data_IF_285626514508
#
_entry.id   IF_285626514508
#
_cell.length_a   1.000
_cell.length_b   1.000
_cell.length_c   1.000
_cell.angle_alpha   90.00
_cell.angle_beta   90.00
_cell.angle_gamma   90.00
#
_symmetry.space_group_name_H-M   'P 1'
#
loop_
_entity.id
_entity.type
_entity.pdbx_description
1 polymer ?
#
# COMPACT_ATOMS: atom_id res chain seq x y z
N UNK A 1 -13.13 21.39 -8.90
CA UNK A 1 -11.40 20.97 -9.41
C UNK A 1 -11.48 21.79 -10.69
N UNK A 2 -10.50 22.35 -11.44
CA UNK A 2 -10.14 21.89 -12.80
C UNK A 2 -9.51 20.40 -13.46
N UNK A 3 -9.38 20.23 -14.41
CA UNK A 3 -8.78 18.85 -14.98
C UNK A 3 -7.55 18.72 -14.34
N UNK A 4 -6.95 19.75 -14.44
CA UNK A 4 -5.56 19.27 -14.19
C UNK A 4 -5.45 18.96 -12.70
N UNK A 5 -5.83 19.84 -11.55
CA UNK A 5 -6.15 19.71 -10.30
C UNK A 5 -6.58 18.07 -9.97
N UNK A 6 -7.56 17.81 -10.48
CA UNK A 6 -8.18 16.19 -10.82
C UNK A 6 -7.32 15.12 -10.84
N UNK A 7 -6.43 15.43 -12.30
CA UNK A 7 -5.75 14.27 -12.77
C UNK A 7 -4.31 14.24 -11.67
N UNK A 8 -3.94 15.33 -11.13
CA UNK A 8 -2.90 15.63 -10.03
C UNK A 8 -2.86 15.20 -9.23
N UNK A 9 -4.84 15.07 -8.65
CA UNK A 9 -4.62 14.35 -7.02
C UNK A 9 -4.74 13.20 -7.12
N UNK A 10 -5.35 12.41 -8.19
CA UNK A 10 -5.31 11.05 -8.82
C UNK A 10 -4.16 9.93 -8.70
N UNK A 11 -3.38 10.99 -9.67
CA UNK A 11 -1.52 11.10 -9.82
C UNK A 11 -0.95 11.08 -8.51
N UNK A 12 -1.45 11.49 -7.42
CA UNK A 12 -0.65 11.73 -6.10
C UNK A 12 -1.45 10.31 -5.27
N UNK A 13 -2.93 10.60 -5.45
CA UNK A 13 -3.59 9.70 -4.42
C UNK A 13 -2.85 7.96 -4.84
N UNK A 14 -2.86 7.70 -6.08
CA UNK A 14 -2.31 6.68 -6.27
C UNK A 14 -0.76 5.94 -6.06
N UNK A 15 -0.06 7.04 -6.03
CA UNK A 15 1.81 6.95 -5.78
C UNK A 15 1.54 6.91 -4.47
N UNK A 16 0.84 7.44 -3.44
CA UNK A 16 0.68 7.03 -2.15
C UNK A 16 0.12 5.69 -1.62
N UNK A 17 -0.60 5.14 -2.32
CA UNK A 17 -1.28 3.77 -2.06
C UNK A 17 -0.29 3.01 -2.45
N UNK A 18 0.60 2.88 -3.61
CA UNK A 18 1.78 1.88 -3.70
C UNK A 18 2.67 2.18 -3.03
N UNK A 19 2.95 3.55 -2.59
CA UNK A 19 3.93 3.50 -1.17
C UNK A 19 3.43 2.69 -0.05
N UNK A 20 2.34 2.75 0.24
CA UNK A 20 1.39 2.40 1.56
C UNK A 20 1.87 0.90 1.37
N UNK A 21 0.95 0.03 0.15
CA UNK A 21 1.67 -1.13 -0.75
C UNK A 21 3.01 -1.53 -0.12
N UNK A 22 3.78 -1.22 -0.52
CA UNK A 22 5.36 -1.34 -0.63
C UNK A 22 5.60 -1.06 0.77
N UNK A 23 5.63 -0.45 1.63
CA UNK A 23 6.06 -0.28 3.21
C UNK A 23 5.52 -1.51 3.89
N UNK A 24 4.30 -1.93 3.88
CA UNK A 24 3.77 -2.87 4.32
C UNK A 24 4.36 -4.41 3.99
N UNK A 25 4.36 -4.49 2.45
CA UNK A 25 5.04 -5.74 1.95
C UNK A 25 6.70 -5.93 2.29
N UNK A 26 7.32 -4.75 2.37
CA UNK A 26 8.75 -4.58 2.60
C UNK A 26 8.68 -5.32 4.34
N UNK A 27 8.04 -4.32 5.09
CA UNK A 27 7.76 -5.06 6.35
C UNK A 27 7.17 -6.34 6.68
N UNK A 28 6.00 -7.26 6.08
CA UNK A 28 5.96 -8.28 6.04
C UNK A 28 7.76 -9.53 5.73
N UNK A 29 8.01 -9.44 4.68
CA UNK A 29 9.24 -10.10 3.91
C UNK A 29 10.55 -9.83 5.03
N UNK A 30 10.95 -8.46 5.67
CA UNK A 30 11.77 -8.46 6.97
C UNK A 30 11.19 -8.97 8.37
N UNK A 31 9.79 -8.66 8.57
CA UNK A 31 10.04 -10.20 9.82
C UNK A 31 9.60 -11.73 9.38
N UNK A 32 9.74 -12.08 8.43
CA UNK A 32 9.28 -13.56 7.98
C UNK A 32 11.02 -13.68 7.84
N UNK A 33 12.04 -12.67 7.10
CA UNK A 33 13.39 -13.32 7.18
C UNK A 33 14.02 -13.11 8.56
N UNK A 34 13.43 -12.18 9.36
CA UNK A 34 13.80 -12.27 11.14
C UNK A 34 13.45 -12.95 11.62
N UNK A 35 12.13 -13.87 11.82
CA UNK A 35 11.77 -15.17 12.81
C UNK A 35 12.75 -16.15 11.66
N UNK A 36 12.95 -16.48 10.53
CA UNK A 36 14.06 -17.75 10.31
C UNK A 36 15.49 -17.69 10.64
N UNK A 37 15.63 -16.76 11.01
CA UNK A 37 17.14 -16.28 11.47
C UNK A 37 17.26 -16.56 12.64
N UNK A 38 16.20 -16.04 13.31
CA UNK A 38 16.35 -16.32 15.20
C UNK A 38 15.76 -17.33 15.17
N UNK A 39 14.73 -18.34 14.85
CA UNK A 39 14.85 -19.63 15.04
C UNK A 39 15.54 -20.54 14.63
N UNK A 40 16.39 -20.53 13.41
CA UNK A 40 17.46 -20.74 13.10
C UNK A 40 18.64 -20.87 13.97
N UNK A 41 18.82 -20.02 14.75
CA UNK A 41 20.07 -19.60 15.43
C UNK A 41 19.86 -21.25 16.83
N UNK A 42 21.33 -21.64 17.10
CA UNK A 42 21.87 -22.28 18.04
C UNK A 42 21.21 -22.12 19.55
N UNK A 43 21.09 -21.14 19.34
CA UNK A 43 20.92 -20.29 21.16
C UNK A 43 19.02 -20.58 21.18
N UNK A 44 18.28 -20.83 20.02
CA UNK A 44 16.85 -20.74 19.94
C UNK A 44 17.08 -22.19 20.13
N UNK A 45 17.21 -23.30 19.48
CA UNK A 45 17.64 -24.65 19.55
C UNK A 45 17.35 -25.05 21.29
N UNK A 46 18.54 -24.21 21.78
CA UNK A 46 19.41 -24.55 22.94
C UNK A 46 18.19 -24.58 24.06
N UNK A 47 17.33 -23.08 23.88
CA UNK A 47 16.70 -22.38 25.10
C UNK A 47 14.98 -23.46 24.92
N UNK A 48 14.90 -23.67 23.42
CA UNK A 48 13.39 -24.32 23.12
C UNK A 48 13.74 -26.30 23.47
N UNK A 49 14.88 -27.02 23.70
CA UNK A 49 15.54 -27.64 24.03
C UNK A 49 14.80 -27.80 25.88
N UNK A 50 15.87 -26.83 26.59
CA UNK A 50 15.39 -26.61 28.00
C UNK A 50 13.98 -26.22 28.64
N UNK A 51 13.43 -26.00 27.23
CA UNK A 51 11.73 -25.58 27.58
C UNK A 51 10.61 -26.87 27.05
N UNK A 52 10.88 -27.77 26.62
CA UNK A 52 10.79 -29.34 26.37
C UNK A 52 10.06 -28.97 24.60
N UNK A 53 10.63 -28.05 24.24
CA UNK A 53 9.99 -27.98 22.73
C UNK A 53 11.29 -28.68 21.99
N UNK A 54 10.82 -29.79 21.43
CA UNK A 54 11.49 -30.91 20.32
C UNK A 54 12.14 -29.83 19.05
N UNK A 55 13.41 -30.21 18.69
CA UNK A 55 13.91 -29.51 17.57
C UNK A 55 13.11 -29.59 16.10
N UNK A 56 12.37 -30.03 16.31
CA UNK A 56 11.02 -30.83 15.21
C UNK A 56 10.08 -29.35 15.51
N UNK A 57 9.85 -29.46 16.08
CA UNK A 57 9.01 -27.74 16.31
C UNK A 57 9.75 -26.51 15.67
N UNK A 58 10.60 -26.35 16.37
CA UNK A 58 11.51 -25.01 15.25
C UNK A 58 11.41 -25.39 14.21
N UNK A 59 12.43 -26.13 13.67
CA UNK A 59 12.68 -26.43 12.21
C UNK A 59 11.31 -26.64 11.52
N UNK A 60 10.26 -27.00 11.90
CA UNK A 60 9.32 -27.16 11.08
C UNK A 60 8.59 -25.36 11.24
N UNK A 61 8.28 -24.90 12.66
CA UNK A 61 8.18 -23.12 12.56
C UNK A 61 9.34 -22.63 10.93
N UNK A 62 10.64 -22.85 10.78
CA UNK A 62 11.28 -21.98 10.22
C UNK A 62 11.08 -22.56 8.79
N UNK A 63 10.83 -24.04 8.42
CA UNK A 63 10.17 -24.37 7.23
C UNK A 63 9.19 -23.80 6.74
N UNK A 64 8.39 -24.14 7.56
CA UNK A 64 7.12 -23.23 7.24
C UNK A 64 6.96 -21.43 6.66
N UNK A 65 7.66 -20.65 7.46
CA UNK A 65 7.58 -19.63 7.19
C UNK A 65 8.40 -18.53 6.22
N UNK A 66 9.78 -19.91 5.70
CA UNK A 66 10.35 -20.28 4.56
C UNK A 66 9.58 -20.29 3.46
N UNK A 67 8.86 -21.58 3.49
CA UNK A 67 7.72 -22.10 2.38
C UNK A 67 6.85 -20.99 2.36
N UNK A 68 6.33 -20.10 3.56
CA UNK A 68 5.39 -18.92 2.92
C UNK A 68 5.71 -17.87 3.00
N UNK A 69 7.22 -17.53 2.70
CA UNK A 69 7.52 -16.39 2.02
C UNK A 69 8.07 -16.27 0.53
N UNK A 70 8.43 -17.99 0.39
CA UNK A 70 8.49 -17.83 -1.00
C UNK A 70 7.14 -18.35 -1.64
N UNK A 71 6.51 -18.81 -1.38
CA UNK A 71 5.02 -18.53 -2.35
C UNK A 71 4.04 -17.57 -2.02
N UNK A 72 4.37 -16.65 -1.41
CA UNK A 72 3.84 -15.05 -1.54
C UNK A 72 4.28 -13.89 -1.95
N UNK A 73 6.12 -14.88 -1.67
CA UNK A 73 6.81 -13.75 -2.65
C UNK A 73 6.81 -11.80 -2.07
N UNK A 74 6.83 -11.49 -1.25
CA UNK A 74 6.70 -10.30 -0.45
C UNK A 74 7.75 -9.55 -1.07
N UNK A 75 8.70 -10.16 -1.50
CA UNK A 75 10.23 -9.51 -1.86
C UNK A 75 9.61 -9.12 -3.40
N UNK A 76 8.98 -9.80 -4.07
CA UNK A 76 8.67 -9.38 -5.91
C UNK A 76 7.75 -8.16 -5.84
N UNK A 77 6.03 -8.70 -4.99
CA UNK A 77 5.33 -7.98 -4.73
C UNK A 77 5.41 -6.40 -4.35
N UNK A 78 6.98 -6.39 -3.53
CA UNK A 78 7.19 -5.26 -3.05
C UNK A 78 7.75 -4.07 -4.31
N UNK A 79 8.76 -4.66 -4.76
CA UNK A 79 9.07 -4.02 -5.96
C UNK A 79 8.08 -3.64 -7.50
N UNK A 80 7.23 -4.42 -7.23
CA UNK A 80 6.17 -4.05 -7.83
C UNK A 80 5.48 -2.84 -7.70
N UNK A 81 5.00 -2.67 -6.15
CA UNK A 81 4.38 -1.30 -6.08
C UNK A 81 5.95 -0.43 -6.15
N UNK A 82 6.90 -0.59 -6.02
CA UNK A 82 7.86 0.50 -5.99
C UNK A 82 8.11 0.99 -7.53
N UNK A 83 7.56 0.10 -8.57
CA UNK A 83 8.01 0.53 -9.80
C UNK A 83 6.50 1.44 -9.87
N UNK A 84 5.28 0.82 -10.17
CA UNK A 84 4.72 1.77 -9.60
C UNK A 84 4.02 3.13 -8.81
N UNK A 85 4.83 3.21 -8.36
CA UNK A 85 5.48 4.22 -7.16
C UNK A 85 5.76 5.61 -7.89
N UNK A 86 6.98 4.79 -8.45
CA UNK A 86 7.97 5.98 -9.11
C UNK A 86 7.38 6.45 -10.40
N UNK A 87 6.57 5.32 -10.98
CA UNK A 87 6.33 5.83 -12.05
C UNK A 87 5.15 7.07 -12.11
N UNK A 88 4.63 7.03 -10.96
CA UNK A 88 2.92 8.14 -10.62
C UNK A 88 3.61 9.13 -10.13
N UNK A 89 5.03 9.45 -9.86
CA UNK A 89 5.97 10.37 -8.94
C UNK A 89 6.33 10.97 -10.49
N UNK A 90 6.58 10.21 -11.30
CA UNK A 90 7.49 11.15 -11.93
C UNK A 90 5.95 11.23 -13.09
N UNK A 91 5.05 10.74 -13.52
CA UNK A 91 4.13 11.79 -13.75
C UNK A 91 3.42 13.09 -13.31
N UNK A 92 3.95 12.63 -11.89
CA UNK A 92 2.97 14.08 -10.93
C UNK A 92 4.36 15.23 -11.18
N UNK A 93 5.54 14.27 -11.22
CA UNK A 93 6.25 15.74 -11.43
C UNK A 93 6.05 16.64 -12.90
N UNK A 94 5.74 15.94 -14.03
CA UNK A 94 5.50 16.06 -14.83
C UNK A 94 4.39 17.48 -15.27
N UNK A 95 3.27 16.68 -14.05
CA UNK A 95 1.95 17.47 -14.24
C UNK A 95 2.68 19.27 -13.54
N UNK A 96 3.20 19.21 -12.68
CA UNK A 96 4.07 20.35 -11.98
C UNK A 96 4.41 21.14 -12.68
N UNK A 97 5.56 20.64 -13.51
CA UNK A 97 6.37 21.55 -14.70
C UNK A 97 5.05 22.36 -15.33
N UNK A 98 4.15 22.38 -15.47
CA UNK A 98 3.79 22.74 -16.17
C UNK A 98 2.42 23.94 -15.78
N UNK A 99 2.57 25.03 -15.36
CA UNK A 99 1.49 25.90 -14.67
C UNK A 99 0.41 25.88 -15.75
N UNK A 100 0.48 26.38 -16.93
CA UNK A 100 -0.55 26.52 -17.93
C UNK A 100 -0.70 25.64 -18.74
N UNK A 101 -1.60 24.14 -18.75
CA UNK A 101 -1.58 23.36 -19.88
C UNK A 101 -2.43 23.29 -20.29
N UNK A 102 -2.05 23.07 -21.80
CA UNK A 102 -3.50 23.06 -23.02
C UNK A 102 -3.85 22.12 -22.75
N UNK A 103 -5.38 21.48 -23.40
CA UNK A 103 -6.20 20.24 -23.77
C UNK A 103 -4.79 18.99 -24.36
N UNK A 104 -4.62 18.84 -24.60
CA UNK A 104 -3.72 18.42 -25.17
C UNK A 104 -2.50 17.85 -24.43
N UNK A 105 -2.25 18.71 -22.83
CA UNK A 105 -1.48 18.36 -22.17
C UNK A 105 -1.88 17.08 -21.03
N UNK A 106 -3.62 17.37 -20.89
CA UNK A 106 -4.30 17.25 -20.36
C UNK A 106 -4.61 15.70 -20.44
N UNK A 107 -4.92 15.59 -21.85
CA UNK A 107 -5.17 14.12 -22.66
C UNK A 107 -4.00 13.16 -22.50
N UNK A 108 -2.81 14.11 -22.38
CA UNK A 108 -1.88 13.31 -21.96
C UNK A 108 -1.53 12.84 -21.08
N UNK A 109 -1.32 13.30 -20.04
CA UNK A 109 -1.40 12.94 -18.52
C UNK A 109 -2.37 12.05 -18.61
N UNK A 110 -3.68 12.25 -18.80
CA UNK A 110 -4.76 10.77 -18.63
C UNK A 110 -4.08 9.67 -19.31
N UNK A 111 -3.50 9.81 -20.38
CA UNK A 111 -2.92 8.47 -21.51
C UNK A 111 -2.24 7.82 -20.44
N UNK A 112 -1.25 8.56 -19.77
CA UNK A 112 0.00 8.04 -19.13
C UNK A 112 -0.45 7.64 -17.58
N UNK A 113 -1.96 8.03 -17.49
CA UNK A 113 -2.27 7.67 -15.79
C UNK A 113 -2.67 6.35 -16.36
N UNK A 114 -3.45 6.16 -17.23
CA UNK A 114 -3.96 4.60 -17.80
C UNK A 114 -3.10 3.88 -18.04
N UNK A 115 -1.89 4.04 -18.99
CA UNK A 115 -0.86 3.30 -19.21
C UNK A 115 -0.27 2.58 -17.67
N UNK A 116 -0.27 3.21 -16.84
CA UNK A 116 0.58 3.05 -15.43
C UNK A 116 -0.60 2.08 -14.69
N UNK A 117 -2.14 2.76 -14.66
CA UNK A 117 -3.42 1.85 -13.83
C UNK A 117 -3.43 0.53 -14.41
N UNK A 118 -3.41 0.38 -16.16
CA UNK A 118 -3.15 -0.92 -16.24
C UNK A 118 -2.68 -2.06 -15.80
N UNK A 119 -1.36 -1.52 -15.49
CA UNK A 119 -0.26 -2.81 -15.12
C UNK A 119 -0.71 -2.64 -13.24
N UNK A 120 -1.70 -2.40 -12.95
CA UNK A 120 -1.87 -2.23 -11.31
C UNK A 120 -2.57 -3.36 -10.82
N UNK A 121 -2.18 -4.33 -9.87
CA UNK A 121 -3.07 -5.34 -9.21
C UNK A 121 -4.28 -4.97 -8.42
N UNK A 122 -5.40 -5.83 -8.34
CA UNK A 122 -6.54 -5.54 -7.96
C UNK A 122 -6.54 -4.53 -6.97
N UNK A 123 -7.34 -3.25 -6.41
CA UNK A 123 -6.90 -2.03 -5.12
C UNK A 123 -7.33 -2.80 -3.98
N UNK A 124 -6.32 -2.51 -3.06
CA UNK A 124 -7.01 -2.36 -1.62
C UNK A 124 -7.96 -1.45 -1.14
N UNK A 125 -9.16 -1.55 -1.03
CA UNK A 125 -10.13 -0.04 -0.99
C UNK A 125 -9.73 0.19 0.46
N UNK A 126 -9.18 -0.20 1.55
CA UNK A 126 -8.83 0.34 2.86
C UNK A 126 -7.49 1.20 2.55
N UNK A 127 -7.25 0.65 2.09
CA UNK A 127 -5.68 1.26 1.48
C UNK A 127 -6.12 2.98 0.82
N UNK A 128 -6.43 2.06 -0.02
CA UNK A 128 -6.71 3.25 -1.30
C UNK A 128 -7.61 4.62 -0.49
N UNK A 129 -8.39 3.81 0.46
CA UNK A 129 -9.26 5.37 1.26
C UNK A 129 -8.47 6.25 2.21
N UNK A 130 -7.08 5.79 3.10
CA UNK A 130 -6.28 6.02 3.55
C UNK A 130 -5.34 6.32 2.53
N UNK A 131 -5.26 6.52 1.32
CA UNK A 131 -3.99 6.99 0.64
C UNK A 131 -4.70 8.32 -0.24
N UNK A 132 -6.08 8.40 -0.01
CA UNK A 132 -7.06 9.38 -0.78
C UNK A 132 -6.92 10.56 0.86
N UNK A 133 -7.00 10.23 1.76
CA UNK A 133 -7.17 11.10 2.91
C UNK A 133 -5.85 11.60 2.91
N UNK A 134 -4.60 11.18 2.97
CA UNK A 134 -3.46 11.53 2.66
C UNK A 134 -2.88 12.61 1.54
N UNK A 135 -3.84 12.08 0.38
CA UNK A 135 -3.81 12.96 -0.86
C UNK A 135 -4.37 14.26 -0.25
N UNK A 136 -5.38 14.21 0.55
CA UNK A 136 -6.49 15.37 0.72
C UNK A 136 -5.92 16.15 1.75
N UNK A 137 -4.77 15.53 2.77
CA UNK A 137 -4.14 15.92 3.77
C UNK A 137 -2.62 17.05 2.85
N UNK A 138 -2.31 16.19 1.72
CA UNK A 138 -0.90 16.92 1.10
C UNK A 138 -1.19 17.88 -0.05
N UNK A 139 -2.70 18.16 -0.39
CA UNK A 139 -3.12 19.20 -1.32
C UNK A 139 -3.67 20.13 -0.71
N UNK A 140 -4.15 20.44 0.78
CA UNK A 140 -4.29 21.23 1.58
C UNK A 140 -6.07 22.50 1.10
N UNK A 141 -6.50 22.16 0.19
CA UNK A 141 -7.19 22.45 -0.66
C UNK A 141 -8.72 22.23 -0.15
N UNK A 142 -8.97 20.89 0.64
CA UNK A 142 -10.10 20.92 1.02
C UNK A 142 -9.97 20.71 2.45
N UNK A 143 -11.88 20.59 2.95
CA UNK A 143 -11.77 20.96 4.57
C UNK A 143 -11.85 19.29 5.26
N UNK A 144 -11.23 18.93 6.33
CA UNK A 144 -11.34 17.91 7.19
C UNK A 144 -12.67 16.89 6.91
N UNK A 145 -13.62 17.62 6.47
CA UNK A 145 -14.67 16.45 6.82
C UNK A 145 -15.29 15.82 5.28
N UNK A 146 -14.13 16.38 4.45
CA UNK A 146 -14.01 15.26 3.36
C UNK A 146 -13.40 14.11 3.08
N UNK A 147 -12.39 14.00 4.34
CA UNK A 147 -11.57 12.79 4.82
C UNK A 147 -12.73 11.45 4.84
N UNK A 148 -12.54 10.09 4.26
CA UNK A 148 -13.28 8.89 4.49
C UNK A 148 -12.81 8.43 6.07
N UNK A 149 -13.90 8.06 6.18
CA UNK A 149 -14.16 7.07 7.43
C UNK A 149 -13.41 5.34 7.39
N UNK A 150 -12.25 5.42 7.52
CA UNK A 150 -11.83 4.38 7.58
C UNK A 150 -11.84 3.55 8.60
N UNK A 151 -12.79 2.54 8.98
CA UNK A 151 -12.94 1.46 10.31
C UNK A 151 -11.48 0.81 11.04
N UNK A 152 -11.14 1.19 12.00
CA UNK A 152 -10.38 0.42 12.88
C UNK A 152 -10.22 -1.28 12.12
N UNK A 153 -10.61 -1.73 12.15
CA UNK A 153 -10.99 -3.26 11.66
C UNK A 153 -10.15 -3.45 10.19
N UNK A 154 -10.42 -2.39 9.25
CA UNK A 154 -10.36 -2.14 7.68
C UNK A 154 -9.24 -1.76 7.91
N UNK A 155 -8.50 -0.60 8.67
CA UNK A 155 -7.36 -0.21 8.94
C UNK A 155 -5.93 -1.08 9.31
N UNK A 156 -6.50 -2.51 10.16
CA UNK A 156 -5.61 -3.90 10.33
C UNK A 156 -5.67 -4.58 9.09
N UNK A 157 -7.24 -5.49 8.88
CA UNK A 157 -7.18 -6.34 7.74
C UNK A 157 -7.13 -5.90 6.67
N UNK A 158 -6.69 -4.15 5.88
CA UNK A 158 -6.80 -3.90 5.10
C UNK A 158 -5.92 -3.75 4.02
N UNK A 159 -4.96 -4.56 4.52
CA UNK A 159 -3.56 -5.16 4.11
C UNK A 159 -3.92 -6.73 3.07
N UNK A 160 -4.80 -7.46 3.58
CA UNK A 160 -4.52 -8.72 3.66
C UNK A 160 -6.19 -8.82 2.72
N UNK A 161 -7.19 -7.95 3.31
CA UNK A 161 -8.77 -8.00 2.46
C UNK A 161 -8.91 -7.16 1.45
N UNK A 162 -9.06 -6.91 0.39
CA UNK A 162 -10.08 -5.85 -0.50
C UNK A 162 -11.31 -4.92 -0.06
N UNK A 163 -12.25 -5.62 0.87
CA UNK A 163 -13.05 -5.04 1.00
C UNK A 163 -14.36 -4.59 -0.15
N UNK A 164 -14.10 -5.57 -1.26
CA UNK A 164 -14.63 -5.00 -2.54
C UNK A 164 -16.52 -5.00 -2.19
N UNK A 165 -16.58 -4.16 -2.59
CA UNK A 165 -18.65 -3.13 -2.35
C UNK A 165 -18.54 -2.30 -1.43
N UNK A 166 -17.54 -2.68 -0.58
CA UNK A 166 -17.50 -1.54 0.84
C UNK A 166 -17.32 0.10 0.31
N UNK A 167 -18.57 0.88 0.69
CA UNK A 167 -17.93 2.37 0.08
C UNK A 167 -18.22 3.07 1.96
N UNK A 168 -16.39 3.78 1.62
CA UNK A 168 -16.53 4.50 3.16
C UNK A 168 -17.16 6.01 2.71
N UNK A 169 -17.83 6.34 3.47
CA UNK A 169 -18.35 7.48 3.62
C UNK A 169 -17.68 8.82 4.11
N UNK A 170 -17.64 10.12 4.03
CA UNK A 170 -16.57 11.18 4.37
C UNK A 170 -17.19 11.74 5.94
N UNK A 171 -16.21 12.28 6.37
CA UNK A 171 -16.57 12.79 8.01
C UNK A 171 -17.50 13.44 7.83
N UNK A 172 -18.22 14.22 6.98
CA UNK A 172 -19.06 15.30 6.96
C UNK A 172 -20.66 14.49 6.78
N UNK A 173 -20.57 12.97 6.33
CA UNK A 173 -21.62 12.50 5.97
C UNK A 173 -21.87 11.68 7.20
N UNK A 174 -21.02 11.58 7.50
CA UNK A 174 -21.24 10.37 9.03
C UNK A 174 -20.99 11.31 10.16
N UNK A 175 -21.23 12.71 10.35
CA UNK A 175 -21.77 13.75 11.40
C UNK A 175 -23.34 14.10 11.00
N UNK A 176 -23.82 13.97 9.86
CA UNK A 176 -24.89 14.42 9.60
C UNK A 176 -26.05 13.37 9.95
N UNK A 177 -25.72 12.39 10.29
CA UNK A 177 -26.98 11.19 10.74
C UNK A 177 -26.59 10.92 11.79
#
# INVERSE_FOLDING_TARGET
MNDREIIRFNVLRNALYHTARRRWLERANRICNLLVILLGTAVVADLAARAGAGALYIGGAVAFIGALQLVLDFGRQARDHQILQRDYYVLLSEIEKLADPTEADLAHWRGRMFEITAEEPPTLRAIDAKAYNDALDAVEVYDQGERLVVPFLHRIAGSFLSFDGHTYRKVSEAQAG
#
